data_IF_338934840191
#
_entry.id   IF_338934840191
#
_cell.length_a   1.000
_cell.length_b   1.000
_cell.length_c   1.000
_cell.angle_alpha   90.00
_cell.angle_beta   90.00
_cell.angle_gamma   90.00
#
_symmetry.space_group_name_H-M   'P 1'
#
loop_
_entity.id
_entity.type
_entity.pdbx_description
1 polymer ?
#
# COMPACT_ATOMS: atom_id res chain seq x y z
N UNK A 1 5.97 9.86 13.15
CA UNK A 1 5.04 9.39 12.64
C UNK A 1 4.88 10.44 10.94
N UNK A 2 5.51 11.26 10.57
CA UNK A 2 5.77 11.88 9.70
C UNK A 2 6.57 10.59 8.75
N UNK A 3 7.76 10.03 9.44
CA UNK A 3 8.36 8.86 8.77
C UNK A 3 7.46 7.86 8.41
N UNK A 4 6.80 7.28 9.12
CA UNK A 4 6.13 6.32 8.98
C UNK A 4 5.12 7.18 7.49
N UNK A 5 4.49 8.14 7.68
CA UNK A 5 3.85 8.66 6.57
C UNK A 5 4.04 8.65 5.32
N UNK A 6 5.51 9.00 5.13
CA UNK A 6 6.38 9.12 4.11
C UNK A 6 6.99 7.73 3.09
N UNK A 7 6.97 6.75 4.40
CA UNK A 7 7.58 5.72 3.99
C UNK A 7 5.83 4.98 3.50
N UNK A 8 5.05 5.11 3.83
CA UNK A 8 3.77 4.20 3.48
C UNK A 8 3.48 5.10 1.89
N UNK A 9 3.91 6.07 1.77
CA UNK A 9 3.22 7.14 0.51
C UNK A 9 4.34 6.59 -0.65
N UNK A 10 5.83 6.86 -0.18
CA UNK A 10 6.31 6.19 -1.08
C UNK A 10 6.72 4.53 -1.45
N UNK A 11 5.89 3.66 -0.60
CA UNK A 11 5.94 1.93 -0.90
C UNK A 11 4.62 1.50 -1.35
N UNK A 12 3.66 2.52 -1.64
CA UNK A 12 2.10 2.74 -2.31
C UNK A 12 2.68 3.45 -3.46
N UNK A 13 3.48 4.50 -3.49
CA UNK A 13 3.89 4.87 -5.36
C UNK A 13 4.15 4.15 -5.76
N UNK A 14 5.50 3.43 -5.02
CA UNK A 14 6.13 2.33 -5.93
C UNK A 14 5.48 0.87 -6.30
N UNK A 15 4.45 0.60 -5.80
CA UNK A 15 3.68 -0.72 -5.78
C UNK A 15 2.39 -0.23 -6.88
N UNK A 16 1.73 1.26 -6.37
CA UNK A 16 0.83 1.45 -7.40
C UNK A 16 1.38 2.10 -8.62
N UNK A 17 2.06 2.36 -8.98
CA UNK A 17 2.56 2.72 -10.41
C UNK A 17 3.22 1.73 -11.50
N UNK A 18 3.66 0.61 -10.78
CA UNK A 18 3.72 -0.31 -11.74
C UNK A 18 2.44 -1.03 -12.38
N UNK A 19 1.65 -0.99 -10.92
CA UNK A 19 0.21 -2.16 -11.21
C UNK A 19 -0.49 -1.32 -12.42
N UNK A 20 -0.50 0.30 -12.34
CA UNK A 20 -1.50 1.10 -12.98
C UNK A 20 -0.79 0.86 -14.42
N UNK A 21 1.00 0.62 -14.94
CA UNK A 21 1.34 0.58 -16.02
C UNK A 21 1.42 -0.93 -16.40
N UNK A 22 1.13 -1.83 -15.77
CA UNK A 22 1.20 -2.92 -16.17
C UNK A 22 -0.52 -3.36 -17.00
N UNK A 23 -1.40 -2.46 -15.86
CA UNK A 23 -2.80 -2.83 -16.75
C UNK A 23 -3.17 -2.27 -17.65
N UNK A 24 -2.20 -0.74 -18.10
CA UNK A 24 -2.60 -0.04 -19.16
C UNK A 24 -1.99 -0.69 -20.64
N UNK A 25 -0.66 -1.61 -19.95
CA UNK A 25 -0.49 -2.55 -21.18
C UNK A 25 -1.38 -3.40 -21.20
N UNK A 26 -1.71 -4.38 -20.18
CA UNK A 26 -3.12 -5.33 -20.72
C UNK A 26 -4.07 -4.31 -21.86
N UNK A 27 -4.44 -3.06 -21.14
CA UNK A 27 -5.55 -2.22 -21.84
C UNK A 27 -5.39 -2.42 -23.32
N UNK A 28 -3.83 -2.06 -23.77
CA UNK A 28 -3.18 -2.15 -25.05
C UNK A 28 -3.54 -3.23 -26.05
N UNK A 29 -2.68 -4.35 -24.88
CA UNK A 29 -1.97 -5.66 -26.06
C UNK A 29 -3.43 -6.68 -25.67
N UNK A 30 -4.26 -6.42 -24.98
CA UNK A 30 -4.82 -7.81 -24.36
C UNK A 30 -4.09 -9.18 -24.20
N UNK A 31 -2.18 -8.83 -23.44
CA UNK A 31 -1.56 -9.99 -23.43
C UNK A 31 -2.36 -10.48 -21.77
N UNK A 32 -2.52 -11.39 -21.30
CA UNK A 32 -3.17 -11.99 -20.15
C UNK A 32 -2.17 -12.21 -18.73
N UNK A 33 -0.72 -12.09 -19.51
CA UNK A 33 0.85 -12.22 -18.88
C UNK A 33 0.62 -10.68 -18.08
N UNK A 34 0.13 -9.48 -18.82
CA UNK A 34 0.74 -8.48 -18.16
C UNK A 34 -0.30 -8.06 -16.91
N UNK A 35 -1.70 -9.06 -17.67
CA UNK A 35 -2.69 -8.73 -16.20
C UNK A 35 -1.90 -9.81 -15.07
N UNK A 36 -2.01 -10.51 -15.51
CA UNK A 36 -1.00 -11.59 -14.26
C UNK A 36 -0.45 -10.40 -13.36
N UNK A 37 0.53 -10.20 -13.72
CA UNK A 37 1.77 -9.11 -13.36
C UNK A 37 1.12 -7.94 -12.25
N UNK A 38 0.11 -7.41 -13.43
CA UNK A 38 -0.83 -6.50 -12.55
C UNK A 38 -1.43 -6.41 -11.05
N UNK A 39 -2.19 -7.62 -11.03
CA UNK A 39 -2.72 -8.35 -10.33
C UNK A 39 -2.00 -8.88 -9.09
N UNK A 40 -1.04 -9.09 -9.23
CA UNK A 40 -0.06 -9.60 -7.93
C UNK A 40 0.24 -8.15 -7.11
N UNK A 41 1.06 -7.30 -8.66
CA UNK A 41 1.76 -5.42 -7.68
C UNK A 41 0.11 -5.25 -6.58
N UNK A 42 -1.45 -5.34 -7.64
CA UNK A 42 -2.12 -4.71 -6.86
C UNK A 42 -2.45 -5.55 -5.39
N UNK A 43 -2.45 -6.71 -5.24
CA UNK A 43 -2.30 -7.73 -4.08
C UNK A 43 -1.67 -7.31 -2.43
N UNK A 44 -0.58 -7.34 -3.67
CA UNK A 44 0.66 -7.09 -2.57
C UNK A 44 0.42 -5.40 -1.74
N UNK A 45 -0.04 -4.63 -2.61
CA UNK A 45 -0.82 -2.83 -2.74
C UNK A 45 -1.56 -2.95 -1.10
N UNK A 46 -2.80 -3.89 -1.69
CA UNK A 46 -3.76 -3.87 -0.95
C UNK A 46 -3.44 -4.64 0.50
N UNK A 47 -2.90 -5.60 0.70
CA UNK A 47 -2.70 -6.12 2.03
C UNK A 47 -1.71 -5.04 2.61
N UNK A 48 -0.50 -5.28 1.97
CA UNK A 48 0.52 -4.08 2.32
C UNK A 48 -0.06 -2.83 3.28
N UNK A 49 -0.81 -1.90 2.44
CA UNK A 49 -1.51 -0.84 2.83
C UNK A 49 -2.65 -1.22 4.23
N UNK A 50 -3.07 -2.08 4.15
CA UNK A 50 -4.51 -2.49 4.88
C UNK A 50 -3.55 -2.53 6.75
N UNK A 51 -2.52 -3.32 6.51
CA UNK A 51 -1.12 -3.83 7.11
C UNK A 51 -0.80 -2.21 8.22
N UNK A 52 0.06 -1.49 7.22
CA UNK A 52 0.56 0.23 7.92
C UNK A 52 -0.75 0.47 8.41
N UNK A 53 -1.86 0.99 8.20
CA UNK A 53 -2.72 1.28 8.37
C UNK A 53 -3.53 0.87 9.77
N UNK A 54 -3.34 -0.38 9.58
CA UNK A 54 -4.00 -0.97 11.45
C UNK A 54 -2.40 -1.11 12.10
N UNK A 55 -1.44 -1.11 11.73
CA UNK A 55 -0.27 -0.76 12.61
C UNK A 55 -0.04 0.67 12.91
N UNK A 56 -0.66 1.74 12.35
CA UNK A 56 -0.73 3.12 12.59
C UNK A 56 -1.82 3.28 13.68
N UNK A 57 -2.84 2.84 13.42
CA UNK A 57 -4.11 2.69 14.34
C UNK A 57 -3.67 2.73 15.76
N UNK A 58 -3.50 1.32 15.70
CA UNK A 58 -2.82 0.97 16.86
C UNK A 58 -1.86 1.46 17.89
N UNK A 59 -1.06 2.02 16.62
CA UNK A 59 0.29 3.18 17.21
C UNK A 59 -0.40 3.64 18.18
N UNK A 60 -1.41 4.89 17.24
CA UNK A 60 -1.82 5.94 18.12
C UNK A 60 -2.75 5.88 18.83
N UNK A 61 -3.86 4.60 19.56
CA UNK A 61 -4.47 3.79 20.44
C UNK A 61 -3.52 4.01 21.74
N UNK A 62 -2.51 3.49 21.30
CA UNK A 62 -1.49 2.84 22.55
C UNK A 62 -0.53 4.38 23.02
N UNK A 63 -0.36 4.74 22.30
CA UNK A 63 0.32 6.78 22.78
C UNK A 63 -1.29 7.20 23.73
N UNK A 64 -1.84 7.51 22.48
CA UNK A 64 -3.30 8.01 23.69
C UNK A 64 -3.69 7.26 25.05
N UNK A 65 -3.25 5.93 24.98
CA UNK A 65 -3.86 5.15 26.19
C UNK A 65 -2.33 5.51 27.19
N UNK A 66 -1.05 6.05 26.87
CA UNK A 66 -0.43 6.29 27.56
C UNK A 66 -0.09 7.01 28.13
N UNK A 67 -0.73 8.41 27.30
CA UNK A 67 -0.75 9.52 27.31
C UNK A 67 -1.69 9.69 28.60
N UNK A 68 -3.28 8.61 28.68
CA UNK A 68 -4.75 9.22 29.49
C UNK A 68 -4.00 8.62 30.49
N UNK A 69 -2.99 7.50 30.52
CA UNK A 69 -2.90 6.89 31.54
C UNK A 69 -1.75 7.32 33.00
N UNK A 70 -0.68 8.83 32.16
CA UNK A 70 0.29 9.03 33.33
C UNK A 70 0.00 10.89 32.71
#
# INVERSE_FOLDING_TARGET
MTFFYWFMAVVMAATLLPSVLFMGIYFVTGEEAAFDRARKFWTFLRVFTLLCFNLMLWGHVIVGVWQLAH
#
